data_IF_378148789119
#
_entry.id   IF_378148789119
#
_cell.length_a   1.000
_cell.length_b   1.000
_cell.length_c   1.000
_cell.angle_alpha   90.00
_cell.angle_beta   90.00
_cell.angle_gamma   90.00
#
_symmetry.space_group_name_H-M   'P 1'
#
loop_
_entity.id
_entity.type
_entity.pdbx_description
1 polymer ?
#
# COMPACT_ATOMS: atom_id res chain seq x y z
N UNK A 1 0.68 -14.09 3.63
CA UNK A 1 0.77 -13.95 4.99
C UNK A 1 -0.70 -14.67 5.58
N UNK A 2 -0.80 -14.50 7.28
CA UNK A 2 -1.76 -15.59 7.65
C UNK A 2 -2.63 -13.77 8.20
N UNK A 3 -3.89 -14.05 8.02
CA UNK A 3 -4.79 -12.95 8.63
C UNK A 3 -4.24 -11.76 9.39
N UNK A 4 -3.79 -12.22 10.77
CA UNK A 4 -3.47 -10.98 11.53
C UNK A 4 -2.03 -10.48 11.45
N UNK A 5 -1.43 -11.17 10.65
CA UNK A 5 0.22 -10.81 10.32
C UNK A 5 0.20 -9.77 8.83
N UNK A 6 1.01 -8.76 8.78
CA UNK A 6 1.21 -7.22 8.23
C UNK A 6 -0.36 -6.78 8.01
N UNK A 7 -0.59 -5.97 9.20
CA UNK A 7 -1.65 -5.08 9.07
C UNK A 7 -1.77 -4.08 8.17
N UNK A 8 -0.19 -3.81 8.47
CA UNK A 8 -0.14 -2.02 7.88
C UNK A 8 1.03 -2.52 6.80
N UNK A 9 1.06 -2.19 5.97
CA UNK A 9 2.16 -1.70 4.24
C UNK A 9 2.21 -0.62 4.59
N UNK A 10 3.43 -0.19 4.32
CA UNK A 10 4.55 1.55 3.96
C UNK A 10 5.30 0.64 2.73
N UNK A 11 4.88 1.67 1.81
CA UNK A 11 5.80 1.98 0.57
C UNK A 11 6.32 3.08 0.84
N UNK A 12 7.61 3.34 0.36
CA UNK A 12 8.86 4.90 0.04
C UNK A 12 8.86 4.52 -1.59
N UNK A 13 8.11 5.44 -1.88
CA UNK A 13 8.68 5.50 -2.89
C UNK A 13 8.03 4.82 -4.26
N UNK A 14 8.33 5.05 -5.56
CA UNK A 14 7.47 4.14 -6.54
C UNK A 14 8.73 3.17 -7.16
N UNK A 15 8.69 1.84 -7.11
CA UNK A 15 10.05 1.23 -7.08
C UNK A 15 10.23 1.13 -9.21
N UNK A 16 10.83 2.22 -9.46
CA UNK A 16 11.25 2.19 -10.89
C UNK A 16 12.62 1.22 -11.79
N UNK A 17 12.73 0.59 -12.22
CA UNK A 17 13.60 -0.15 -12.57
C UNK A 17 14.66 1.04 -12.99
N UNK A 18 15.89 0.42 -13.18
CA UNK A 18 16.76 1.47 -13.69
C UNK A 18 16.90 1.87 -14.62
N UNK A 19 16.58 3.19 -15.16
CA UNK A 19 16.51 4.06 -16.98
C UNK A 19 17.55 3.08 -17.75
N UNK A 20 19.05 3.50 -16.91
CA UNK A 20 20.22 3.71 -17.46
C UNK A 20 20.54 2.01 -17.69
N UNK A 21 20.29 1.35 -17.75
CA UNK A 21 20.59 -0.26 -18.13
C UNK A 21 20.09 -0.70 -19.52
N UNK A 22 20.91 -1.16 -20.34
CA UNK A 22 20.74 -1.29 -21.29
C UNK A 22 19.54 -2.06 -22.08
N UNK A 23 18.99 -3.17 -21.14
CA UNK A 23 18.16 -3.65 -21.47
C UNK A 23 16.41 -3.35 -21.81
N UNK A 24 16.32 -2.28 -20.47
CA UNK A 24 15.05 -1.07 -20.24
C UNK A 24 15.49 0.03 -21.82
N UNK A 25 16.48 0.32 -21.35
CA UNK A 25 16.90 1.14 -23.00
C UNK A 25 16.32 0.51 -24.21
N UNK A 26 16.64 -0.44 -24.59
CA UNK A 26 16.25 -0.82 -25.96
C UNK A 26 14.97 -1.77 -25.91
N UNK A 27 14.31 -2.10 -24.64
CA UNK A 27 13.14 -2.29 -24.49
C UNK A 27 12.18 -1.34 -24.98
N UNK A 28 12.49 -0.38 -24.56
CA UNK A 28 11.84 1.47 -24.87
C UNK A 28 11.98 1.59 -26.25
N UNK A 29 12.64 1.31 -26.34
CA UNK A 29 12.86 2.16 -28.14
C UNK A 29 12.60 0.77 -28.96
N UNK A 30 12.68 -0.15 -28.91
CA UNK A 30 11.55 -1.02 -29.50
C UNK A 30 10.40 -1.16 -29.59
N UNK A 31 9.83 -0.68 -28.17
CA UNK A 31 8.25 -0.72 -28.27
C UNK A 31 7.82 0.59 -28.99
N UNK A 32 9.03 1.67 -28.85
CA UNK A 32 8.71 2.86 -29.55
C UNK A 32 8.46 2.93 -31.26
N UNK A 33 9.48 2.42 -31.59
CA UNK A 33 9.45 2.07 -33.07
C UNK A 33 8.30 1.28 -33.66
N UNK A 34 8.37 0.27 -32.99
CA UNK A 34 6.85 -1.13 -33.26
C UNK A 34 5.50 -0.51 -33.07
N UNK A 35 5.52 0.62 -32.35
CA UNK A 35 3.98 1.16 -31.83
C UNK A 35 3.63 2.88 -33.52
N UNK A 36 4.68 2.91 -33.67
CA UNK A 36 4.98 3.91 -35.20
C UNK A 36 4.64 2.72 -36.49
N UNK A 37 5.33 1.51 -36.45
CA UNK A 37 5.05 0.56 -37.27
C UNK A 37 3.48 0.29 -37.65
N UNK A 38 2.96 -0.47 -36.54
CA UNK A 38 1.73 -1.32 -36.54
C UNK A 38 0.27 -0.31 -36.25
N UNK A 39 0.80 0.96 -35.99
CA UNK A 39 -0.13 2.06 -35.56
C UNK A 39 -1.18 1.19 -34.67
N UNK A 40 -0.90 0.19 -33.57
CA UNK A 40 -2.05 -0.38 -32.83
C UNK A 40 -2.36 -0.10 -31.70
N UNK A 41 -3.28 0.56 -31.19
CA UNK A 41 -3.59 1.57 -30.33
C UNK A 41 -3.44 0.68 -29.09
N UNK A 42 -3.55 -0.90 -28.93
CA UNK A 42 -3.26 -1.42 -27.87
C UNK A 42 -1.57 -1.73 -27.53
N UNK A 43 -1.01 -1.40 -28.61
CA UNK A 43 0.43 -1.27 -28.26
C UNK A 43 0.77 0.35 -27.64
N UNK A 44 1.41 -0.06 -25.98
CA UNK A 44 2.04 0.58 -25.38
C UNK A 44 3.50 1.23 -26.00
N UNK A 45 3.55 2.48 -25.72
CA UNK A 45 4.61 3.20 -25.51
C UNK A 45 5.91 2.97 -24.84
N UNK A 46 7.22 3.31 -25.05
CA UNK A 46 8.07 2.83 -24.28
C UNK A 46 8.09 3.10 -22.84
N UNK A 47 7.76 4.62 -22.64
CA UNK A 47 7.84 5.38 -21.54
C UNK A 47 6.34 4.39 -20.72
N UNK A 48 5.51 4.03 -21.51
CA UNK A 48 3.92 4.00 -20.65
C UNK A 48 4.63 2.34 -20.03
N UNK A 49 5.04 1.16 -21.01
CA UNK A 49 5.76 0.59 -20.97
C UNK A 49 6.73 0.68 -19.40
N UNK A 50 7.71 1.30 -19.37
CA UNK A 50 8.40 1.62 -18.41
C UNK A 50 7.51 2.17 -17.43
N UNK A 51 6.75 2.85 -17.06
CA UNK A 51 5.88 3.10 -15.86
C UNK A 51 5.03 2.13 -15.16
N UNK A 52 4.08 1.07 -16.56
CA UNK A 52 3.83 -0.23 -16.11
C UNK A 52 4.30 -1.25 -15.38
N UNK A 53 5.74 -1.07 -15.55
CA UNK A 53 6.63 -2.15 -14.74
C UNK A 53 6.71 -1.71 -13.07
N UNK A 54 6.64 -0.31 -13.31
CA UNK A 54 7.17 0.22 -11.64
C UNK A 54 5.57 -0.11 -10.48
N UNK A 55 4.68 -0.05 -11.61
CA UNK A 55 3.34 0.16 -10.96
C UNK A 55 2.91 -1.75 -10.92
N UNK A 56 2.89 -2.15 -11.43
CA UNK A 56 3.33 -3.78 -11.33
C UNK A 56 3.75 -4.21 -9.75
N UNK A 57 5.03 -3.85 -9.59
CA UNK A 57 5.82 -4.15 -8.63
C UNK A 57 4.89 -3.45 -7.53
N UNK A 58 4.65 -2.17 -7.63
CA UNK A 58 3.89 -1.97 -6.69
C UNK A 58 2.74 -1.92 -6.21
N UNK A 59 1.68 -2.36 -7.07
CA UNK A 59 0.49 -3.08 -6.60
C UNK A 59 0.62 -4.39 -6.76
N UNK A 60 1.51 -5.34 -7.04
CA UNK A 60 2.12 -6.44 -6.08
C UNK A 60 2.09 -5.93 -4.63
N UNK A 61 3.35 -5.48 -4.63
CA UNK A 61 3.87 -5.32 -3.03
C UNK A 61 2.24 -4.82 -2.19
N UNK A 62 1.16 -3.84 -2.66
CA UNK A 62 -0.20 -2.96 -1.73
C UNK A 62 -0.56 -4.34 -1.45
N UNK A 63 -1.33 -5.50 -2.70
CA UNK A 63 -1.87 -6.52 -3.10
C UNK A 63 -1.35 -7.78 -1.27
N UNK A 64 -0.70 -7.70 -0.66
CA UNK A 64 0.28 -8.49 0.10
C UNK A 64 -0.66 -7.81 1.16
N UNK A 65 -1.23 -6.67 1.97
CA UNK A 65 -2.08 -6.34 2.95
C UNK A 65 -3.12 -6.75 2.83
N UNK A 66 -4.19 -6.92 1.59
CA UNK A 66 -5.35 -7.03 2.14
C UNK A 66 -5.38 -8.09 0.80
N UNK A 67 -5.96 -9.75 1.60
CA UNK A 67 -6.06 -11.17 0.99
C UNK A 67 -7.11 -11.18 0.53
N UNK A 68 -8.37 -10.80 1.16
CA UNK A 68 -9.98 -11.42 1.09
C UNK A 68 -11.05 -10.13 1.28
N UNK A 69 -11.83 -10.59 0.79
CA UNK A 69 -12.90 -9.46 0.77
C UNK A 69 -13.32 -8.45 2.43
N UNK A 70 -12.94 -9.90 3.35
CA UNK A 70 -12.96 -9.38 4.87
C UNK A 70 -11.69 -9.16 5.53
N UNK A 71 -10.49 -9.16 4.45
CA UNK A 71 -9.34 -8.87 5.12
C UNK A 71 -9.42 -7.05 5.57
N UNK A 72 -8.66 -6.68 6.45
CA UNK A 72 -8.66 -5.35 6.61
C UNK A 72 -7.11 -5.14 6.94
N UNK A 73 -6.73 -4.09 6.63
CA UNK A 73 -4.94 -3.30 6.74
C UNK A 73 -5.29 -1.78 5.93
N UNK A 74 -4.01 -1.25 6.71
CA UNK A 74 -3.50 0.34 6.20
C UNK A 74 -2.49 0.29 4.92
N UNK A 75 -2.73 0.85 4.08
CA UNK A 75 -1.79 1.10 2.75
C UNK A 75 -1.51 2.58 3.01
N UNK A 76 0.21 2.70 3.73
CA UNK A 76 0.72 3.81 3.47
C UNK A 76 1.76 4.29 2.63
N UNK A 77 1.38 4.97 1.54
CA UNK A 77 2.22 5.49 0.25
C UNK A 77 3.02 6.51 0.73
N UNK A 78 4.11 6.64 0.31
CA UNK A 78 4.97 7.97 0.84
C UNK A 78 5.72 8.31 -0.36
N UNK A 79 5.07 8.99 -1.10
CA UNK A 79 5.71 10.04 -2.79
C UNK A 79 4.67 11.00 -3.19
N UNK A 80 5.08 12.05 -2.95
CA UNK A 80 4.50 13.06 -3.90
C UNK A 80 3.89 13.38 -5.34
N UNK A 81 4.27 12.20 -5.74
CA UNK A 81 3.86 11.49 -7.02
C UNK A 81 2.49 11.03 -7.06
N UNK A 82 1.98 10.87 -5.67
CA UNK A 82 0.63 10.38 -5.54
C UNK A 82 -0.36 11.21 -5.43
N UNK A 83 0.37 12.82 -4.85
CA UNK A 83 -0.50 13.85 -4.91
C UNK A 83 -1.70 14.19 -5.97
N UNK A 84 -2.70 14.02 -6.01
CA UNK A 84 -3.81 14.72 -7.08
C UNK A 84 -3.54 16.54 -6.90
N UNK A 85 -3.75 17.22 -6.08
CA UNK A 85 -4.03 18.46 -5.95
C UNK A 85 -2.42 19.00 -6.83
N UNK A 86 -1.72 18.94 -6.87
CA UNK A 86 -0.72 19.30 -8.34
C UNK A 86 -0.77 18.66 -9.20
N UNK A 87 -0.90 19.13 -10.80
CA UNK A 87 -0.78 18.59 -11.69
C UNK A 87 -0.06 17.15 -11.98
N UNK A 88 -0.90 16.15 -11.80
CA UNK A 88 -0.08 14.76 -11.16
C UNK A 88 0.89 13.98 -12.18
N UNK A 89 2.15 14.12 -11.87
CA UNK A 89 3.23 13.98 -12.58
C UNK A 89 3.22 12.35 -13.02
N UNK A 90 2.08 11.52 -12.19
CA UNK A 90 1.77 10.43 -12.94
C UNK A 90 -0.05 10.15 -12.81
N UNK A 91 -0.66 9.91 -13.84
CA UNK A 91 -1.51 9.20 -13.59
C UNK A 91 -2.03 8.02 -12.96
N UNK A 92 -2.91 8.71 -12.12
CA UNK A 92 -3.48 7.32 -10.62
C UNK A 92 -3.89 5.86 -11.92
N UNK A 93 -4.69 5.93 -12.79
CA UNK A 93 -5.33 5.18 -13.41
C UNK A 93 -4.07 3.59 -13.64
N UNK A 94 -2.42 3.84 -13.46
CA UNK A 94 -1.91 2.96 -13.19
C UNK A 94 -1.91 2.37 -11.76
N UNK A 95 -2.67 3.19 -10.54
CA UNK A 95 -3.29 2.23 -9.41
C UNK A 95 -4.52 1.24 -9.95
N UNK A 96 -4.63 0.16 -8.96
CA UNK A 96 -5.52 -0.19 -8.68
C UNK A 96 -6.92 0.33 -8.12
N UNK A 97 -8.11 -0.27 -9.05
CA UNK A 97 -8.67 1.08 -8.96
C UNK A 97 -9.50 1.09 -7.68
N UNK A 98 -9.33 -0.41 -6.64
CA UNK A 98 -9.93 -0.51 -5.53
C UNK A 98 -8.84 0.55 -4.78
N UNK A 99 -7.77 0.46 -5.22
CA UNK A 99 -7.06 1.12 -4.25
C UNK A 99 -7.05 3.11 -4.66
N UNK A 100 -7.21 3.28 -5.61
CA UNK A 100 -7.88 4.59 -6.22
C UNK A 100 -8.96 5.19 -5.56
N UNK A 101 -10.13 4.21 -5.10
CA UNK A 101 -11.03 4.75 -4.59
C UNK A 101 -11.05 5.06 -3.25
N UNK A 102 -10.16 4.33 -2.23
CA UNK A 102 -9.80 4.62 -1.27
C UNK A 102 -8.39 5.40 -0.94
N UNK A 103 -8.30 6.11 -2.24
CA UNK A 103 -6.64 7.12 -1.53
C UNK A 103 -7.29 8.33 -0.73
N UNK A 104 -6.43 8.48 0.00
CA UNK A 104 -6.63 9.85 0.85
C UNK A 104 -5.18 10.41 0.87
N UNK A 105 -5.48 11.76 0.50
CA UNK A 105 -3.79 12.46 0.25
C UNK A 105 -3.78 13.37 1.82
N UNK A 106 -2.98 13.52 2.32
CA UNK A 106 -2.28 13.78 3.54
C UNK A 106 -0.96 14.78 3.47
N UNK A 107 -1.16 16.45 3.60
CA UNK A 107 0.32 17.19 3.54
C UNK A 107 0.49 17.53 4.89
N UNK A 108 -0.01 16.96 5.83
CA UNK A 108 0.55 16.88 7.29
C UNK A 108 0.62 15.88 8.26
N UNK A 109 1.83 15.83 9.20
CA UNK A 109 1.90 14.32 9.46
C UNK A 109 0.64 14.51 10.54
N UNK A 110 0.78 15.44 11.34
CA UNK A 110 -0.35 14.94 12.03
C UNK A 110 -1.60 14.36 12.31
N UNK A 111 -2.30 15.14 11.17
CA UNK A 111 -3.70 14.65 10.41
C UNK A 111 -3.78 13.13 9.82
N UNK A 112 -2.19 13.30 9.42
CA UNK A 112 -2.04 11.64 8.95
C UNK A 112 -2.11 10.91 10.30
N UNK A 113 -1.63 10.63 11.05
CA UNK A 113 -1.18 10.17 12.28
C UNK A 113 -3.02 10.20 13.49
N UNK A 114 -3.65 11.02 13.70
CA UNK A 114 -4.96 10.99 13.53
C UNK A 114 -5.81 10.50 13.53
N UNK A 115 -6.01 10.34 11.62
CA UNK A 115 -6.80 9.87 10.65
C UNK A 115 -6.66 7.99 10.74
N UNK A 116 -5.14 8.07 10.71
CA UNK A 116 -4.81 6.76 11.34
C UNK A 116 -5.17 5.64 12.86
N UNK A 117 -4.71 6.56 14.02
CA UNK A 117 -5.22 6.10 15.15
C UNK A 117 -6.59 5.61 14.43
N UNK A 118 -7.41 6.86 14.39
CA UNK A 118 -9.05 6.06 14.18
C UNK A 118 -9.15 5.55 13.48
N UNK A 119 -8.52 4.90 12.54
CA UNK A 119 -8.56 3.69 11.82
C UNK A 119 -8.87 2.51 12.44
N UNK A 120 -7.14 2.68 13.07
CA UNK A 120 -7.13 1.28 13.62
C UNK A 120 -8.33 1.50 14.97
N UNK A 121 -8.76 2.03 15.63
CA UNK A 121 -9.68 1.83 16.47
C UNK A 121 -10.93 1.54 16.13
N UNK A 122 -11.39 2.21 14.86
CA UNK A 122 -12.66 1.64 14.15
C UNK A 122 -12.45 0.27 13.89
N UNK A 123 -11.90 -0.15 13.41
CA UNK A 123 -10.95 -1.77 13.29
C UNK A 123 -11.31 -2.75 13.95
N UNK A 124 -10.40 -2.22 15.40
CA UNK A 124 -10.54 -3.18 16.42
C UNK A 124 -11.93 -3.46 17.24
N UNK A 125 -13.00 -2.21 17.16
CA UNK A 125 -13.86 -2.67 17.36
C UNK A 125 -15.02 -3.08 16.82
N UNK A 126 -14.88 -3.43 15.53
CA UNK A 126 -15.57 -3.58 14.68
C UNK A 126 -15.77 -5.08 14.68
N UNK A 127 -14.17 -5.53 14.86
CA UNK A 127 -13.40 -7.13 15.41
C UNK A 127 -14.70 -7.67 16.58
N UNK A 128 -14.43 -6.49 17.63
CA UNK A 128 -15.07 -7.16 18.58
C UNK A 128 -16.92 -7.69 18.76
N UNK A 129 -17.62 -6.44 17.89
CA UNK A 129 -18.71 -6.59 17.60
C UNK A 129 -19.23 -7.98 16.61
N UNK A 130 -18.09 -8.65 15.80
CA UNK A 130 -18.44 -9.66 14.82
C UNK A 130 -17.82 -11.13 15.86
N UNK A 131 -18.00 -10.94 16.94
CA UNK A 131 -17.89 -12.25 17.48
C UNK A 131 -19.02 -12.70 17.97
N UNK A 132 -19.74 -14.02 17.65
CA UNK A 132 -21.54 -14.20 17.79
C UNK A 132 -20.93 -14.33 19.60
N UNK A 133 -22.29 -13.99 20.01
CA UNK A 133 -22.28 -14.06 21.62
C UNK A 133 -22.19 -15.46 21.97
N UNK A 134 -22.35 -16.50 21.27
CA UNK A 134 -22.38 -18.23 21.79
C UNK A 134 -21.09 -18.85 21.93
N UNK A 135 -20.04 -17.84 22.43
CA UNK A 135 -18.94 -18.74 22.86
C UNK A 135 -18.08 -17.32 23.83
N UNK A 136 -18.43 -17.26 24.96
CA UNK A 136 -17.54 -16.15 26.08
C UNK A 136 -17.46 -17.26 27.15
N UNK A 137 -16.23 -18.15 27.07
CA UNK A 137 -15.56 -18.79 27.75
C UNK A 137 -14.93 -17.39 28.69
N UNK A 138 -14.32 -17.34 30.04
CA UNK A 138 -13.92 -16.23 30.66
C UNK A 138 -12.43 -16.21 30.35
N UNK A 139 -11.79 -17.55 29.99
CA UNK A 139 -10.57 -17.50 29.25
C UNK A 139 -10.43 -16.71 27.90
N UNK A 140 -11.12 -16.59 27.27
CA UNK A 140 -10.80 -15.83 25.95
C UNK A 140 -10.78 -14.31 26.12
N UNK A 141 -11.29 -13.83 27.33
CA UNK A 141 -11.08 -12.30 27.43
C UNK A 141 -9.58 -11.79 27.77
N UNK A 142 -8.95 -13.28 28.81
CA UNK A 142 -7.80 -12.82 29.37
C UNK A 142 -6.54 -13.32 28.52
N UNK A 143 -6.75 -13.90 27.46
CA UNK A 143 -5.88 -14.11 25.78
C UNK A 143 -5.97 -12.33 25.20
N UNK A 144 -7.08 -11.89 25.06
CA UNK A 144 -7.30 -10.95 24.08
C UNK A 144 -6.62 -9.43 25.13
N UNK A 145 -6.71 -9.80 26.44
CA UNK A 145 -6.49 -8.79 27.43
C UNK A 145 -5.02 -8.88 27.20
N UNK A 146 -4.19 -9.93 27.73
CA UNK A 146 -2.69 -10.29 27.16
C UNK A 146 -2.22 -10.09 26.24
N UNK A 147 -2.55 -9.81 25.28
CA UNK A 147 -2.16 -9.17 23.57
C UNK A 147 -2.20 -7.96 23.49
N UNK A 148 -2.83 -6.94 24.47
CA UNK A 148 -3.10 -5.64 24.65
C UNK A 148 -1.68 -5.20 25.31
N UNK A 149 -1.02 -6.37 26.23
CA UNK A 149 0.15 -5.50 26.65
C UNK A 149 1.67 -5.83 25.95
N UNK A 150 1.51 -6.68 24.99
CA UNK A 150 2.95 -7.29 24.16
C UNK A 150 3.14 -6.25 23.24
N UNK A 151 2.59 -5.45 22.54
CA UNK A 151 3.03 -4.28 21.66
C UNK A 151 3.14 -3.06 22.25
N UNK A 152 3.44 -2.48 23.72
CA UNK A 152 3.37 -1.50 24.27
C UNK A 152 4.55 -1.09 24.33
N UNK A 153 5.82 -1.73 25.00
CA UNK A 153 6.69 -1.37 25.33
C UNK A 153 8.03 -2.19 24.39
N UNK A 154 8.39 -0.94 23.81
CA UNK A 154 9.88 -1.00 23.86
C UNK A 154 10.32 0.69 23.02
N UNK A 155 10.24 1.44 24.20
CA UNK A 155 11.13 2.73 24.63
C UNK A 155 12.22 2.59 24.33
N UNK A 156 12.81 3.17 23.05
CA UNK A 156 14.39 3.54 22.74
C UNK A 156 14.90 4.13 23.94
N UNK A 157 15.63 3.56 24.94
CA UNK A 157 16.50 4.39 25.66
C UNK A 157 17.85 4.47 24.88
N UNK A 158 18.22 5.86 24.54
CA UNK A 158 19.36 6.41 24.86
C UNK A 158 20.30 6.40 25.60
N UNK A 159 21.51 5.30 25.00
CA UNK A 159 22.53 4.66 26.13
C UNK A 159 23.96 5.12 25.29
N UNK A 160 24.50 6.18 24.98
CA UNK A 160 26.17 6.76 25.14
C UNK A 160 26.93 5.12 25.29
N UNK A 161 27.54 5.01 23.85
CA UNK A 161 29.16 5.21 23.91
C UNK A 161 29.41 5.88 22.74
#
# INVERSE_FOLDING_TARGET
FSDDRARTVITIGIPYPNIKMLEIDRKMSFNDIRKKLTKNPSMLAGREWYNIQAFRALNQALGRCIRHRKDWGAIIMIDERFDQSQNSFIPNYYLSNWIRRNLISFNNFELFQESLVKYFKSKEQELITFVPQKTINQSTKMQLKKRKYFTGKNTFKDSRI
#
